data_IF_990763856162
#
_entry.id   IF_990763856162
#
_cell.length_a   1.000
_cell.length_b   1.000
_cell.length_c   1.000
_cell.angle_alpha   90.00
_cell.angle_beta   90.00
_cell.angle_gamma   90.00
#
_symmetry.space_group_name_H-M   'P 1'
#
loop_
_entity.id
_entity.type
_entity.pdbx_description
1 polymer ?
#
# COMPACT_ATOMS: atom_id res chain seq x y z
N UNK A 1 -44.31 31.53 2.24
CA UNK A 1 -44.46 30.98 1.69
C UNK A 1 -46.10 30.13 1.21
N UNK A 2 -46.57 30.05 0.51
CA UNK A 2 -48.09 29.85 0.31
C UNK A 2 -48.20 28.28 0.22
N UNK A 3 -49.62 27.46 0.83
CA UNK A 3 -49.95 26.35 1.07
C UNK A 3 -49.27 25.92 -0.46
N UNK A 4 -49.63 25.96 -1.38
CA UNK A 4 -49.67 25.76 -2.73
C UNK A 4 -48.16 25.45 -3.08
N UNK A 5 -46.92 26.26 -2.36
CA UNK A 5 -45.51 26.04 -2.75
C UNK A 5 -45.01 24.99 -1.86
N UNK A 6 -45.95 24.61 -0.52
CA UNK A 6 -45.08 23.35 0.14
C UNK A 6 -46.03 22.24 -0.49
N UNK A 7 -47.08 22.50 -1.18
CA UNK A 7 -47.71 21.39 -1.72
C UNK A 7 -47.16 20.90 -3.18
N UNK A 8 -46.16 21.82 -3.78
CA UNK A 8 -45.81 21.31 -5.21
C UNK A 8 -44.53 20.75 -4.72
N UNK A 9 -43.81 21.30 -3.84
CA UNK A 9 -41.80 20.34 -3.15
C UNK A 9 -42.61 19.37 -2.60
N UNK A 10 -43.35 19.29 -2.04
CA UNK A 10 -44.01 17.88 -1.91
C UNK A 10 -44.42 16.62 -3.00
N UNK A 11 -45.01 17.52 -3.57
CA UNK A 11 -45.00 16.49 -5.10
C UNK A 11 -43.91 16.33 -5.91
N UNK A 12 -42.79 17.67 -5.48
CA UNK A 12 -41.79 17.12 -6.55
C UNK A 12 -40.80 15.99 -5.64
N UNK A 13 -40.88 16.53 -4.58
CA UNK A 13 -40.26 15.06 -3.56
C UNK A 13 -40.14 13.66 -3.81
N UNK A 14 -41.73 13.69 -3.36
CA UNK A 14 -42.79 12.53 -3.61
C UNK A 14 -42.64 11.60 -4.86
N UNK A 15 -42.80 12.34 -5.72
CA UNK A 15 -42.56 11.87 -7.56
C UNK A 15 -41.11 11.70 -7.47
N UNK A 16 -40.01 12.50 -7.17
CA UNK A 16 -38.56 11.98 -7.36
C UNK A 16 -38.18 10.70 -6.28
N UNK A 17 -39.15 10.43 -4.80
CA UNK A 17 -38.67 9.34 -4.33
C UNK A 17 -39.46 8.21 -4.99
N UNK A 18 -40.87 8.28 -5.85
CA UNK A 18 -41.34 7.21 -6.45
C UNK A 18 -40.61 6.78 -7.18
N UNK A 19 -40.14 7.72 -8.11
CA UNK A 19 -39.53 7.19 -9.89
C UNK A 19 -37.87 6.83 -9.27
N UNK A 20 -37.29 7.37 -8.31
CA UNK A 20 -36.45 6.63 -7.65
C UNK A 20 -36.30 5.23 -7.23
N UNK A 21 -37.63 4.65 -6.54
CA UNK A 21 -37.82 3.38 -6.00
C UNK A 21 -38.60 2.26 -6.94
N UNK A 22 -39.30 3.43 -8.02
CA UNK A 22 -40.01 2.90 -9.32
C UNK A 22 -38.62 2.08 -9.91
N UNK A 23 -37.83 2.56 -10.20
CA UNK A 23 -36.07 2.34 -10.68
C UNK A 23 -35.31 1.81 -9.88
N UNK A 24 -35.46 1.15 -9.16
CA UNK A 24 -34.11 0.27 -7.98
C UNK A 24 -34.91 -0.95 -8.61
N UNK A 25 -33.72 -1.86 -9.15
CA UNK A 25 -33.89 -3.19 -9.94
C UNK A 25 -33.84 -4.19 -8.91
N UNK A 26 -33.80 -4.02 -7.52
CA UNK A 26 -33.47 -4.99 -6.55
C UNK A 26 -34.29 -4.90 -5.46
N UNK A 27 -35.15 -5.62 -4.34
CA UNK A 27 -36.30 -6.09 -3.21
C UNK A 27 -34.83 -5.60 -2.06
N UNK A 28 -34.04 -5.83 -2.19
CA UNK A 28 -32.96 -5.76 -1.35
C UNK A 28 -31.68 -6.71 -1.62
N UNK A 29 -31.10 -6.78 -0.47
CA UNK A 29 -29.49 -7.61 -0.54
C UNK A 29 -30.11 -9.14 0.27
N UNK A 30 -29.98 -10.20 -0.19
CA UNK A 30 -30.21 -11.16 0.45
C UNK A 30 -29.27 -11.41 1.84
N UNK A 31 -27.87 -11.04 2.13
CA UNK A 31 -27.60 -10.44 3.34
C UNK A 31 -26.68 -9.34 3.47
N UNK A 32 -27.42 -8.38 4.26
CA UNK A 32 -26.75 -6.96 4.20
C UNK A 32 -25.19 -7.55 5.15
N UNK A 33 -25.34 -8.23 6.67
CA UNK A 33 -24.85 -8.32 7.35
C UNK A 33 -23.53 -8.92 6.74
N UNK A 34 -23.44 -9.75 6.08
CA UNK A 34 -22.21 -10.54 5.61
C UNK A 34 -21.86 -9.92 3.97
N UNK A 35 -22.66 -9.77 3.33
CA UNK A 35 -21.84 -8.42 1.84
C UNK A 35 -23.50 -7.59 1.51
N UNK A 36 -22.58 -6.35 0.83
CA UNK A 36 -23.27 -5.50 0.49
C UNK A 36 -23.66 -6.00 -1.10
N UNK A 37 -23.30 -6.94 -1.82
CA UNK A 37 -23.37 -7.19 -3.00
C UNK A 37 -24.05 -8.53 -3.68
N UNK A 38 -25.18 -8.98 -2.89
CA UNK A 38 -25.74 -10.18 -3.48
C UNK A 38 -27.24 -9.73 -3.23
N UNK A 39 -28.12 -9.49 -4.12
CA UNK A 39 -29.06 -8.97 -4.03
C UNK A 39 -30.69 -9.78 -4.82
N UNK A 40 -31.45 -9.57 -4.34
CA UNK A 40 -32.82 -10.48 -4.79
C UNK A 40 -33.69 -9.32 -5.80
N UNK A 41 -33.39 -9.74 -7.24
CA UNK A 41 -34.63 -9.01 -7.91
C UNK A 41 -35.66 -8.57 -6.96
N UNK A 42 -36.31 -7.46 -7.97
CA UNK A 42 -37.46 -6.87 -7.58
C UNK A 42 -38.85 -8.24 -7.10
N UNK A 43 -38.92 -9.21 -7.93
CA UNK A 43 -40.36 -10.32 -7.61
C UNK A 43 -39.68 -11.55 -7.06
N UNK A 44 -38.33 -11.45 -6.01
CA UNK A 44 -37.55 -12.27 -5.64
C UNK A 44 -37.33 -14.14 -5.87
N UNK A 45 -37.84 -13.77 -7.76
CA UNK A 45 -37.04 -14.69 -8.03
C UNK A 45 -35.63 -14.95 -8.62
N UNK A 46 -35.15 -13.83 -8.55
CA UNK A 46 -33.41 -14.44 -9.40
C UNK A 46 -32.38 -13.45 -8.30
N UNK A 47 -31.38 -14.06 -7.92
CA UNK A 47 -30.35 -13.38 -7.42
C UNK A 47 -29.38 -12.76 -8.41
N UNK A 48 -28.68 -11.64 -8.13
CA UNK A 48 -27.87 -10.40 -8.80
C UNK A 48 -26.97 -10.53 -8.19
N UNK A 49 -25.66 -10.01 -8.62
CA UNK A 49 -24.63 -9.54 -8.05
C UNK A 49 -24.47 -8.27 -8.34
N UNK A 50 -23.93 -7.57 -7.51
CA UNK A 50 -23.85 -6.26 -7.50
C UNK A 50 -22.88 -5.55 -6.95
N UNK A 51 -21.32 -4.85 -7.62
CA UNK A 51 -20.09 -4.62 -6.52
C UNK A 51 -20.62 -3.81 -5.76
N UNK A 52 -20.39 -4.15 -4.14
CA UNK A 52 -20.62 -3.05 -3.17
C UNK A 52 -21.65 -2.50 -3.24
N UNK A 53 -22.60 -3.17 -3.73
CA UNK A 53 -24.32 -1.98 -4.44
C UNK A 53 -24.24 -1.13 -4.88
N UNK A 54 -22.87 -1.03 -5.84
CA UNK A 54 -22.79 0.16 -6.95
C UNK A 54 -23.26 -0.26 -8.12
N UNK A 55 -24.46 -0.47 -8.49
CA UNK A 55 -25.12 -1.07 -9.21
C UNK A 55 -25.50 0.12 -10.82
N UNK A 56 -24.84 1.37 -10.57
CA UNK A 56 -25.15 2.72 -11.10
C UNK A 56 -23.75 2.52 -12.15
N UNK A 57 -22.77 2.19 -10.96
CA UNK A 57 -21.65 2.49 -11.65
C UNK A 57 -20.98 1.26 -12.61
N UNK A 58 -21.14 0.29 -11.29
CA UNK A 58 -20.51 -0.97 -11.40
C UNK A 58 -21.18 -1.66 -12.21
N UNK A 59 -22.58 -1.50 -12.37
CA UNK A 59 -23.70 -2.62 -13.01
C UNK A 59 -24.31 -3.78 -12.16
N UNK A 60 -25.12 -4.67 -12.47
CA UNK A 60 -25.33 -5.97 -11.76
C UNK A 60 -25.20 -6.76 -13.02
N UNK A 61 -25.14 -8.47 -12.34
CA UNK A 61 -25.25 -9.50 -12.86
C UNK A 61 -26.07 -10.50 -12.85
N UNK A 62 -26.83 -10.99 -13.10
CA UNK A 62 -27.84 -11.64 -12.97
C UNK A 62 -27.35 -13.42 -12.90
N UNK A 63 -27.35 -13.89 -11.93
CA UNK A 63 -26.84 -14.98 -11.59
C UNK A 63 -27.77 -16.36 -12.13
N UNK A 64 -27.26 -17.32 -12.12
CA UNK A 64 -28.03 -18.53 -12.48
C UNK A 64 -28.15 -19.43 -11.37
N UNK A 65 -28.66 -18.96 -10.12
CA UNK A 65 -28.55 -19.59 -8.36
C UNK A 65 -30.03 -19.64 -8.46
N UNK A 66 -29.78 -21.16 -7.85
CA UNK A 66 -31.23 -21.41 -6.78
C UNK A 66 -31.53 -20.55 -5.59
N UNK A 67 -32.13 -19.70 -5.65
CA UNK A 67 -32.74 -18.52 -4.92
C UNK A 67 -33.17 -19.61 -3.49
N UNK A 68 -34.04 -20.17 -3.92
CA UNK A 68 -34.60 -20.79 -2.68
C UNK A 68 -32.90 -21.44 -1.70
N UNK A 69 -32.30 -21.68 -1.74
CA UNK A 69 -31.41 -22.25 -1.07
C UNK A 69 -29.89 -21.32 -1.40
N UNK A 70 -30.01 -20.58 -1.75
CA UNK A 70 -29.07 -19.07 -2.07
C UNK A 70 -28.55 -18.63 -0.94
N UNK A 71 -27.23 -18.59 0.27
CA UNK A 71 -26.67 -18.63 1.25
C UNK A 71 -25.57 -18.00 0.65
N UNK A 72 -25.24 -16.75 1.62
CA UNK A 72 -24.45 -15.61 0.97
C UNK A 72 -23.29 -16.33 2.44
N UNK A 73 -21.78 -16.47 1.70
CA UNK A 73 -20.84 -16.76 2.58
C UNK A 73 -19.85 -15.78 3.02
N UNK A 74 -19.40 -14.78 2.16
CA UNK A 74 -18.79 -13.51 2.41
C UNK A 74 -19.41 -12.34 1.45
N UNK A 75 -18.33 -11.35 1.12
CA UNK A 75 -18.52 -10.36 0.56
C UNK A 75 -18.88 -10.78 -0.96
N UNK A 76 -17.29 -11.65 -1.67
CA UNK A 76 -17.48 -12.12 -2.62
C UNK A 76 -17.89 -13.22 -2.89
N UNK A 77 -18.80 -14.03 -2.29
CA UNK A 77 -18.71 -15.62 -2.35
C UNK A 77 -20.28 -15.83 -1.89
N UNK A 78 -21.06 -16.86 -2.46
CA UNK A 78 -22.69 -16.77 -1.97
C UNK A 78 -22.28 -18.48 -2.37
N UNK A 79 -23.37 -19.28 -2.28
CA UNK A 79 -23.30 -20.81 -2.64
C UNK A 79 -25.17 -21.03 -2.44
N UNK A 80 -25.33 -21.75 -3.24
CA UNK A 80 -26.84 -22.86 -3.54
C UNK A 80 -26.78 -24.03 -3.56
N UNK A 81 -27.44 -24.58 -3.57
CA UNK A 81 -27.62 -26.45 -3.38
C UNK A 81 -26.75 -27.22 -4.09
N UNK A 82 -26.53 -26.65 -5.55
CA UNK A 82 -25.88 -27.03 -7.05
C UNK A 82 -24.11 -26.13 -6.85
N UNK A 83 -24.30 -25.26 -6.21
CA UNK A 83 -23.34 -24.40 -6.73
C UNK A 83 -22.96 -23.78 -6.15
N UNK A 84 -20.84 -23.15 -5.98
CA UNK A 84 -20.33 -21.78 -5.28
C UNK A 84 -19.93 -21.02 -6.43
N UNK A 85 -20.37 -19.42 -5.75
CA UNK A 85 -20.44 -18.56 -6.16
C UNK A 85 -19.33 -17.73 -6.30
N UNK A 86 -18.17 -17.09 -6.87
CA UNK A 86 -17.14 -15.96 -6.80
C UNK A 86 -17.87 -15.05 -7.41
N UNK A 87 -18.26 -14.08 -6.85
CA UNK A 87 -19.26 -12.91 -7.48
C UNK A 87 -20.18 -13.66 -8.16
N UNK A 88 -20.47 -12.90 -9.96
CA UNK A 88 -21.60 -13.67 -10.21
C UNK A 88 -21.20 -15.07 -10.83
N UNK A 89 -19.75 -15.98 -10.92
CA UNK A 89 -19.42 -16.62 -11.66
C UNK A 89 -19.44 -17.61 -10.66
N UNK A 90 -19.63 -18.93 -11.49
CA UNK A 90 -19.88 -20.60 -10.95
C UNK A 90 -18.43 -20.73 -10.80
N UNK A 91 -18.25 -21.59 -9.55
CA UNK A 91 -16.70 -21.77 -9.29
C UNK A 91 -16.68 -23.13 -9.01
N UNK A 92 -17.45 -24.21 -9.06
CA UNK A 92 -18.33 -25.58 -8.78
C UNK A 92 -17.04 -26.39 -9.06
N UNK A 93 -16.59 -26.04 -10.25
CA UNK A 93 -15.57 -27.24 -10.51
C UNK A 93 -14.11 -26.84 -10.26
N UNK A 94 -13.99 -25.72 -9.62
CA UNK A 94 -12.92 -25.79 -9.11
C UNK A 94 -12.17 -25.79 -7.51
N UNK A 95 -13.35 -26.32 -6.85
CA UNK A 95 -13.47 -26.35 -5.42
C UNK A 95 -14.06 -28.09 -5.10
N UNK A 96 -13.90 -28.25 -3.74
CA UNK A 96 -14.59 -29.41 -3.52
C UNK A 96 -15.71 -28.35 -2.75
N UNK A 97 -17.12 -28.81 -3.17
CA UNK A 97 -18.29 -28.31 -2.51
C UNK A 97 -18.80 -28.42 -1.08
N UNK A 98 -18.61 -29.70 -0.88
CA UNK A 98 -19.30 -30.08 0.55
C UNK A 98 -18.13 -29.39 1.64
N UNK A 99 -17.18 -29.32 1.43
CA UNK A 99 -15.95 -28.59 2.30
C UNK A 99 -15.59 -27.53 1.93
N UNK A 100 -16.12 -26.59 1.08
CA UNK A 100 -16.12 -25.02 0.66
C UNK A 100 -15.95 -24.08 2.35
N UNK A 101 -15.12 -23.16 2.36
CA UNK A 101 -15.01 -22.25 3.34
C UNK A 101 -13.97 -21.21 2.65
N UNK A 102 -14.62 -20.07 3.19
CA UNK A 102 -14.27 -18.63 2.74
C UNK A 102 -13.23 -18.29 4.41
N UNK A 103 -12.24 -17.66 4.66
CA UNK A 103 -11.80 -17.12 5.53
C UNK A 103 -10.46 -16.03 5.24
N UNK A 104 -10.85 -14.60 5.46
CA UNK A 104 -10.79 -13.55 4.99
C UNK A 104 -11.09 -13.37 3.27
N UNK A 105 -9.58 -13.40 2.75
CA UNK A 105 -9.24 -13.11 1.13
C UNK A 105 -9.36 -14.71 0.48
N UNK A 106 -8.57 -15.24 1.56
CA UNK A 106 -8.75 -16.80 0.99
C UNK A 106 -9.62 -17.64 0.94
N UNK A 107 -9.96 -18.99 -0.07
CA UNK A 107 -10.56 -19.87 0.37
C UNK A 107 -10.25 -21.41 0.29
N UNK A 108 -11.05 -22.12 1.16
CA UNK A 108 -10.30 -23.08 1.97
C UNK A 108 -11.42 -24.80 0.55
N UNK A 109 -10.83 -25.84 0.57
CA UNK A 109 -11.48 -27.03 0.86
C UNK A 109 -10.70 -27.96 1.52
N UNK A 110 -11.17 -29.35 1.70
CA UNK A 110 -10.70 -30.44 2.26
C UNK A 110 -9.22 -30.49 2.00
N UNK A 111 -8.57 -30.14 0.80
CA UNK A 111 -8.09 -30.85 -0.51
C UNK A 111 -6.88 -29.40 -0.28
N UNK A 112 -6.90 -28.32 -0.55
CA UNK A 112 -6.42 -26.96 -1.45
C UNK A 112 -6.98 -25.99 -0.53
N UNK A 113 -5.50 -25.08 -0.79
CA UNK A 113 -6.06 -23.38 -0.45
C UNK A 113 -5.88 -22.74 -1.54
N UNK A 114 -6.90 -22.28 -1.49
CA UNK A 114 -6.84 -20.74 -2.89
C UNK A 114 -6.43 -19.42 -2.69
N UNK A 115 -6.53 -18.82 -3.71
CA UNK A 115 -6.63 -16.96 -3.49
C UNK A 115 -7.26 -16.67 -5.10
N UNK A 116 -7.81 -16.04 -5.07
CA UNK A 116 -8.62 -14.92 -6.48
C UNK A 116 -7.56 -14.65 -6.87
N UNK A 117 -7.90 -14.69 -8.31
CA UNK A 117 -7.05 -14.03 -9.17
C UNK A 117 -7.16 -12.17 -9.20
N UNK A 118 -8.21 -12.22 -8.66
CA UNK A 118 -8.36 -10.26 -8.45
C UNK A 118 -7.80 -9.79 -7.25
N UNK A 119 -7.27 -10.74 -6.33
CA UNK A 119 -6.74 -10.46 -5.54
C UNK A 119 -5.37 -10.68 -5.31
N UNK A 120 -4.41 -10.67 -6.24
CA UNK A 120 -3.39 -11.19 -6.77
C UNK A 120 -3.33 -9.33 -7.43
N UNK A 121 -1.63 -9.15 -6.33
CA UNK A 121 -1.26 -7.80 -6.77
C UNK A 121 -0.48 -7.76 -8.29
N UNK A 122 0.27 -8.80 -8.63
CA UNK A 122 1.37 -8.79 -9.78
C UNK A 122 1.08 -10.17 -10.45
N UNK A 123 -0.40 -10.05 -11.15
CA UNK A 123 -0.97 -11.10 -12.03
C UNK A 123 -0.05 -11.54 -13.63
N UNK A 124 0.94 -10.87 -13.33
CA UNK A 124 1.84 -11.75 -15.12
C UNK A 124 2.79 -12.70 -14.60
N UNK A 125 3.12 -13.03 -12.93
CA UNK A 125 4.06 -14.11 -13.35
C UNK A 125 3.17 -15.60 -12.69
N UNK A 126 1.63 -15.24 -12.72
CA UNK A 126 0.90 -16.65 -12.43
C UNK A 126 0.15 -16.98 -13.80
N UNK A 127 0.54 -17.86 -14.57
CA UNK A 127 -0.32 -18.36 -15.70
C UNK A 127 -1.69 -18.27 -15.69
N UNK A 128 -2.39 -17.56 -16.17
CA UNK A 128 -3.70 -17.14 -15.95
C UNK A 128 -4.46 -17.56 -17.00
N UNK A 129 -5.28 -18.81 -16.42
CA UNK A 129 -5.88 -20.02 -17.23
C UNK A 129 -7.32 -18.97 -16.97
N UNK A 130 -7.56 -18.35 -18.58
CA UNK A 130 -8.95 -17.19 -18.12
C UNK A 130 -10.23 -18.03 -17.84
N UNK A 131 -10.37 -19.55 -17.57
CA UNK A 131 -11.36 -20.48 -17.32
C UNK A 131 -11.39 -20.22 -15.88
N UNK A 132 -10.28 -19.97 -15.32
CA UNK A 132 -10.10 -20.11 -13.57
C UNK A 132 -10.67 -18.96 -13.06
N UNK A 133 -11.19 -18.99 -12.07
CA UNK A 133 -11.31 -17.98 -10.56
C UNK A 133 -10.19 -17.75 -9.62
N UNK A 134 -9.48 -18.78 -8.93
CA UNK A 134 -8.85 -19.23 -8.13
C UNK A 134 -7.87 -19.55 -8.87
N UNK A 135 -6.84 -19.26 -7.91
CA UNK A 135 -5.15 -19.65 -7.91
C UNK A 135 -5.46 -20.71 -7.20
N UNK A 136 -5.14 -22.16 -7.45
CA UNK A 136 -4.69 -23.10 -6.13
C UNK A 136 -3.07 -22.86 -5.85
N UNK A 137 -2.90 -23.06 -4.46
CA UNK A 137 -1.41 -22.20 -3.27
C UNK A 137 -0.94 -23.64 -3.38
N UNK A 138 -0.18 -24.29 -4.11
CA UNK A 138 0.52 -25.44 -4.43
C UNK A 138 1.05 -25.82 -3.25
N UNK A 139 0.93 -27.01 -2.77
CA UNK A 139 1.39 -27.92 -1.49
C UNK A 139 1.28 -27.07 -0.48
N UNK A 140 0.04 -26.18 -0.30
CA UNK A 140 -0.25 -25.71 1.38
C UNK A 140 -1.35 -26.74 1.52
N UNK A 141 -1.08 -27.13 3.14
CA UNK A 141 -1.94 -27.68 3.59
C UNK A 141 -3.26 -26.99 4.70
N UNK A 142 -4.37 -27.52 3.78
CA UNK A 142 -5.60 -26.20 4.10
C UNK A 142 -6.21 -26.13 5.41
N UNK A 143 -5.61 -27.58 6.45
CA UNK A 143 -5.77 -27.79 7.69
C UNK A 143 -5.37 -26.10 8.84
N UNK A 144 -3.62 -26.38 7.82
CA UNK A 144 -3.13 -25.77 9.33
C UNK A 144 -2.30 -24.23 8.26
N UNK A 145 -2.64 -24.30 7.43
CA UNK A 145 -2.37 -22.58 6.64
C UNK A 145 -2.65 -21.71 7.21
N UNK A 146 -1.68 -20.72 7.57
CA UNK A 146 -1.83 -19.01 8.12
C UNK A 146 -1.46 -18.21 7.24
N UNK A 147 -2.13 -16.82 7.43
CA UNK A 147 -1.37 -15.42 7.34
C UNK A 147 -0.49 -15.14 8.26
N UNK A 148 0.91 -14.76 7.64
CA UNK A 148 1.88 -14.02 8.29
C UNK A 148 1.51 -12.41 7.96
N UNK A 149 1.99 -12.26 7.08
CA UNK A 149 1.15 -10.50 6.42
C UNK A 149 0.82 -10.35 5.29
N UNK A 150 1.58 -9.44 4.88
CA UNK A 150 0.66 -9.15 3.19
C UNK A 150 1.23 -10.54 2.25
N UNK A 151 2.73 -10.70 2.19
CA UNK A 151 3.37 -11.68 1.42
C UNK A 151 3.88 -12.59 1.98
N UNK A 152 3.56 -13.34 3.14
CA UNK A 152 4.45 -14.53 3.93
C UNK A 152 3.01 -15.35 4.35
N UNK A 153 2.91 -16.25 4.53
CA UNK A 153 2.11 -17.47 4.58
C UNK A 153 2.50 -18.29 5.17
N UNK A 154 2.56 -19.60 6.25
CA UNK A 154 2.75 -20.97 6.48
C UNK A 154 1.89 -21.91 6.42
N UNK A 155 2.39 -23.09 6.43
CA UNK A 155 1.70 -23.81 7.23
C UNK A 155 2.45 -25.04 7.82
N UNK A 156 1.89 -26.41 8.41
CA UNK A 156 3.28 -27.11 8.95
C UNK A 156 4.21 -27.88 8.68
N UNK A 157 4.57 -27.50 7.30
CA UNK A 157 5.59 -27.64 6.83
C UNK A 157 6.79 -27.09 5.37
N UNK A 158 5.71 -25.77 5.09
CA UNK A 158 6.43 -24.84 4.20
C UNK A 158 5.66 -23.97 4.13
N UNK A 159 6.93 -22.71 4.28
CA UNK A 159 6.93 -21.06 4.25
C UNK A 159 6.22 -21.13 2.89
N UNK A 160 5.59 -20.17 2.32
CA UNK A 160 5.35 -19.30 1.38
C UNK A 160 5.44 -17.94 0.65
N UNK A 161 6.15 -17.19 0.40
CA UNK A 161 6.31 -15.75 -0.44
C UNK A 161 5.51 -15.77 -1.62
N UNK A 162 4.90 -14.47 -1.63
CA UNK A 162 3.45 -14.39 -2.49
C UNK A 162 2.57 -15.44 -2.92
N UNK A 163 2.30 -16.26 -1.89
CA UNK A 163 1.77 -17.51 -2.01
C UNK A 163 2.22 -18.79 -2.98
N UNK A 164 3.46 -18.42 -3.29
CA UNK A 164 4.26 -20.08 -3.64
C UNK A 164 5.28 -20.78 -2.98
N UNK A 165 5.56 -21.36 -2.92
CA UNK A 165 6.26 -22.43 -1.60
C UNK A 165 7.57 -22.39 -2.02
N UNK A 166 8.44 -22.21 -0.82
CA UNK A 166 9.50 -21.08 -0.30
C UNK A 166 10.53 -22.72 -0.54
N UNK A 167 11.72 -23.22 -0.68
CA UNK A 167 12.82 -24.24 -0.33
C UNK A 167 13.74 -23.64 0.47
N UNK A 168 13.27 -23.46 2.24
CA UNK A 168 13.68 -23.32 3.31
C UNK A 168 14.16 -24.24 4.23
N UNK A 169 14.87 -24.11 5.32
CA UNK A 169 14.81 -25.17 6.36
C UNK A 169 13.60 -24.86 6.98
N UNK A 170 12.91 -24.78 7.44
CA UNK A 170 11.56 -24.84 8.26
C UNK A 170 11.51 -24.60 9.57
N UNK A 171 12.38 -25.27 9.93
CA UNK A 171 12.68 -25.71 11.50
C UNK A 171 13.06 -24.17 12.14
N UNK A 172 14.36 -23.31 11.12
CA UNK A 172 14.73 -22.58 11.87
C UNK A 172 15.12 -21.08 10.80
N UNK A 173 13.60 -21.25 9.82
CA UNK A 173 13.71 -20.31 8.89
C UNK A 173 12.88 -18.72 9.65
N UNK A 174 13.20 -17.93 9.41
CA UNK A 174 13.10 -16.06 10.01
C UNK A 174 12.65 -15.72 8.99
N UNK A 175 11.71 -14.55 9.18
CA UNK A 175 11.59 -13.51 8.23
C UNK A 175 12.30 -12.23 9.01
N UNK A 176 13.43 -11.98 8.56
CA UNK A 176 13.81 -10.47 9.21
C UNK A 176 13.04 -9.31 9.39
N UNK A 177 12.95 -8.68 7.98
CA UNK A 177 11.89 -7.14 7.39
C UNK A 177 11.01 -7.58 6.53
N UNK A 178 10.83 -6.89 5.56
CA UNK A 178 10.19 -6.68 4.39
C UNK A 178 10.92 -7.14 3.14
N UNK A 179 12.71 -6.73 3.37
CA UNK A 179 13.72 -7.18 2.42
C UNK A 179 14.64 -8.17 2.52
N UNK A 180 14.39 -9.10 3.28
CA UNK A 180 14.77 -10.73 3.58
C UNK A 180 14.87 -10.92 4.78
N UNK A 181 15.04 -12.27 4.34
CA UNK A 181 14.92 -13.61 5.53
C UNK A 181 16.19 -14.50 5.98
N UNK A 182 16.13 -15.27 6.87
CA UNK A 182 17.36 -16.61 6.71
C UNK A 182 16.71 -18.09 7.67
N UNK A 183 17.71 -18.62 7.08
CA UNK A 183 17.42 -19.91 7.90
C UNK A 183 18.71 -20.19 8.53
N UNK A 184 19.41 -21.76 9.11
CA UNK A 184 20.65 -21.88 9.17
C UNK A 184 21.48 -22.08 8.05
N UNK A 185 20.97 -22.06 7.27
CA UNK A 185 21.98 -22.25 5.56
C UNK A 185 22.15 -21.59 4.93
N UNK A 186 20.94 -20.16 4.63
CA UNK A 186 21.15 -19.51 3.78
C UNK A 186 20.78 -17.71 4.60
N UNK A 187 20.75 -16.74 3.96
CA UNK A 187 20.54 -15.49 4.06
C UNK A 187 19.49 -15.06 2.64
N UNK A 188 18.38 -14.94 2.62
CA UNK A 188 17.36 -14.86 1.74
C UNK A 188 17.14 -13.25 1.12
N UNK A 189 17.37 -12.60 -0.02
CA UNK A 189 16.51 -11.48 -0.13
C UNK A 189 15.36 -11.45 -1.11
N UNK A 190 14.56 -10.77 -0.68
CA UNK A 190 13.12 -10.98 -0.83
C UNK A 190 13.11 -10.10 -2.67
N UNK A 191 12.73 -10.70 -3.48
CA UNK A 191 13.03 -9.27 -4.97
C UNK A 191 11.61 -9.70 -5.71
N UNK A 192 10.65 -9.27 -5.70
CA UNK A 192 9.40 -9.39 -6.64
C UNK A 192 8.58 -10.13 -6.09
N UNK A 193 8.47 -11.35 -6.53
CA UNK A 193 7.37 -12.36 -6.30
C UNK A 193 8.70 -14.13 -5.65
N UNK A 194 9.69 -13.63 -5.38
CA UNK A 194 10.83 -14.55 -5.03
C UNK A 194 11.62 -14.30 -4.19
N UNK A 195 12.28 -15.89 -3.63
CA UNK A 195 12.95 -15.14 -2.58
C UNK A 195 14.55 -15.56 -3.28
N UNK A 196 15.57 -14.87 -3.17
CA UNK A 196 17.02 -15.50 -3.65
C UNK A 196 17.96 -15.48 -2.64
N UNK A 197 18.83 -16.68 -2.40
CA UNK A 197 20.00 -16.73 -1.90
C UNK A 197 20.73 -15.75 -2.04
N UNK A 198 21.63 -15.22 -1.05
CA UNK A 198 22.16 -14.00 -1.08
C UNK A 198 23.97 -14.73 -0.35
N UNK A 199 24.37 -13.66 -0.61
CA UNK A 199 25.82 -14.05 0.01
C UNK A 199 26.11 -13.48 1.55
N UNK A 200 25.00 -12.76 1.89
CA UNK A 200 24.97 -12.29 3.46
C UNK A 200 25.94 -12.87 4.54
N UNK A 201 26.20 -12.65 5.39
CA UNK A 201 26.86 -13.26 6.45
C UNK A 201 25.79 -13.53 7.64
N UNK A 202 25.24 -15.02 7.71
CA UNK A 202 24.45 -15.56 8.55
C UNK A 202 24.19 -15.46 9.47
N UNK A 203 25.51 -15.17 10.07
CA UNK A 203 25.78 -15.50 12.09
C UNK A 203 25.43 -14.07 11.92
N UNK A 204 25.92 -13.07 11.42
CA UNK A 204 26.00 -11.19 11.55
C UNK A 204 24.50 -10.65 11.16
N UNK A 205 24.04 -11.27 10.43
CA UNK A 205 22.72 -10.56 9.49
C UNK A 205 21.75 -10.01 10.46
N UNK A 206 21.13 -9.09 10.52
CA UNK A 206 20.04 -9.20 11.39
C UNK A 206 19.54 -7.16 10.49
N UNK A 207 17.97 -7.24 10.53
CA UNK A 207 17.14 -6.21 10.54
C UNK A 207 17.45 -5.03 11.13
N UNK A 208 17.54 -3.47 10.69
CA UNK A 208 17.36 -2.22 11.59
C UNK A 208 16.33 -2.21 11.51
N UNK A 209 15.33 -2.31 10.09
CA UNK A 209 14.31 -1.70 10.56
C UNK A 209 13.31 -2.45 9.23
N UNK A 210 12.35 -1.92 8.43
CA UNK A 210 11.48 -2.74 7.67
C UNK A 210 11.94 -2.51 5.65
N UNK A 211 13.19 -1.88 5.65
CA UNK A 211 13.96 -1.47 4.58
C UNK A 211 15.34 -1.87 4.88
N UNK A 212 16.50 -2.27 5.76
CA UNK A 212 17.49 -2.30 6.15
C UNK A 212 18.08 -3.52 6.62
N UNK A 213 19.02 -4.72 6.08
CA UNK A 213 19.68 -5.35 6.77
C UNK A 213 21.27 -5.02 6.95
N UNK A 214 21.47 -5.38 8.04
CA UNK A 214 23.20 -5.20 8.31
C UNK A 214 23.84 -6.73 8.83
N UNK A 215 25.02 -7.24 8.01
CA UNK A 215 25.88 -7.85 8.47
C UNK A 215 27.22 -7.20 9.35
N UNK A 216 28.09 -7.71 9.68
CA UNK A 216 29.63 -7.81 10.05
C UNK A 216 30.44 -6.65 8.94
N UNK A 217 29.80 -6.80 7.52
CA UNK A 217 30.66 -5.94 6.75
C UNK A 217 29.99 -5.17 6.08
N UNK A 218 28.61 -5.35 5.86
CA UNK A 218 27.38 -3.99 5.04
C UNK A 218 26.07 -3.90 5.45
N UNK A 219 26.19 -2.78 5.02
CA UNK A 219 24.47 -2.38 5.14
C UNK A 219 23.52 -3.07 3.69
N UNK A 220 22.78 -3.46 3.62
CA UNK A 220 22.00 -3.66 2.40
C UNK A 220 20.61 -3.05 2.34
N UNK A 221 20.31 -2.75 1.22
CA UNK A 221 18.87 -1.63 1.00
C UNK A 221 18.20 -2.51 -0.29
N UNK A 222 17.31 -2.31 -0.85
CA UNK A 222 16.80 -2.23 -1.61
C UNK A 222 16.36 -0.57 -2.18
N UNK A 223 16.78 -0.14 -3.50
CA UNK A 223 16.33 1.43 -3.43
C UNK A 223 14.88 1.18 -3.98
N UNK A 224 14.52 1.97 -2.95
CA UNK A 224 12.57 1.91 -3.37
C UNK A 224 12.43 1.81 -4.21
N UNK A 225 11.20 0.91 -4.18
CA UNK A 225 9.66 0.59 -4.90
C UNK A 225 9.75 1.44 -6.47
N UNK A 226 11.13 0.92 -7.35
CA UNK A 226 11.25 1.22 -8.77
C UNK A 226 11.03 -0.67 -9.38
N UNK A 227 10.06 -0.08 -9.54
CA UNK A 227 9.32 -1.53 -10.49
C UNK A 227 10.52 -1.98 -11.46
N UNK A 228 10.56 -3.25 -11.89
CA UNK A 228 11.83 -3.45 -13.05
C UNK A 228 13.48 -2.70 -12.72
N UNK A 229 14.08 -2.75 -11.89
CA UNK A 229 15.03 -2.38 -11.78
C UNK A 229 16.09 -3.52 -11.01
N UNK A 230 17.20 -4.42 -12.19
CA UNK A 230 17.61 -5.54 -11.77
C UNK A 230 18.81 -5.46 -10.96
N UNK A 231 18.77 -4.55 -10.55
CA UNK A 231 20.34 -3.13 -9.65
C UNK A 231 19.66 -3.00 -8.68
N UNK A 232 18.45 -3.56 -7.86
CA UNK A 232 18.13 -2.43 -6.86
C UNK A 232 18.43 -2.94 -5.23
N UNK A 233 19.62 -3.81 -5.80
CA UNK A 233 20.30 -4.14 -4.24
C UNK A 233 21.35 -2.80 -3.74
N UNK A 234 21.25 -1.98 -3.24
CA UNK A 234 22.82 -1.33 -2.72
C UNK A 234 23.33 -2.14 -1.23
N UNK A 235 24.69 -1.55 -1.96
CA UNK A 235 25.53 -2.55 -0.43
C UNK A 235 26.40 -1.76 -0.32
N UNK A 236 26.18 -0.80 1.06
CA UNK A 236 26.57 -0.37 1.52
C UNK A 236 28.47 -0.84 2.93
N UNK A 237 29.98 -0.59 2.30
CA UNK A 237 30.83 -0.82 3.21
C UNK A 237 30.74 -0.68 4.13
N UNK A 238 30.68 -1.37 5.22
CA UNK A 238 30.96 -0.63 6.97
C UNK A 238 31.99 -0.91 7.83
N UNK A 239 32.34 -0.11 8.62
CA UNK A 239 33.51 -0.63 10.07
C UNK A 239 32.88 -0.90 10.92
N UNK A 240 31.57 -0.09 11.18
CA UNK A 240 31.12 -0.41 12.51
C UNK A 240 29.57 -0.66 12.23
N UNK A 241 28.87 -1.29 12.61
CA UNK A 241 27.50 -1.31 12.55
C UNK A 241 26.76 -0.87 13.80
N UNK A 242 27.43 -0.71 14.71
CA UNK A 242 26.85 0.20 15.88
C UNK A 242 27.20 1.80 15.40
N UNK A 243 27.54 2.30 14.80
CA UNK A 243 27.29 3.84 14.54
C UNK A 243 25.81 3.71 13.54
N UNK A 244 25.55 2.50 13.07
CA UNK A 244 24.06 2.87 12.14
C UNK A 244 23.15 3.44 12.55
N UNK A 245 22.45 4.94 12.07
CA UNK A 245 21.33 5.46 12.42
C UNK A 245 20.56 5.80 11.04
N UNK A 246 19.04 5.40 11.45
CA UNK A 246 18.43 5.47 10.59
C UNK A 246 17.31 6.71 10.66
N UNK A 247 17.56 7.42 10.14
CA UNK A 247 16.14 8.97 10.22
C UNK A 247 15.44 8.70 8.87
N UNK A 248 14.36 9.56 9.45
CA UNK A 248 12.86 9.93 8.21
C UNK A 248 13.34 10.18 7.03
N UNK A 249 12.49 9.80 6.29
CA UNK A 249 12.66 10.16 4.94
C UNK A 249 13.91 9.70 4.31
N UNK A 250 14.25 8.33 4.82
CA UNK A 250 15.60 7.35 3.77
C UNK A 250 17.20 7.94 3.83
N UNK A 251 17.01 8.98 5.47
CA UNK A 251 18.59 9.45 5.39
C UNK A 251 18.81 8.35 6.51
N UNK A 252 20.36 7.88 5.94
CA UNK A 252 21.34 6.87 6.50
C UNK A 252 22.37 7.71 7.23
N UNK A 253 22.75 7.57 8.24
CA UNK A 253 24.08 7.80 9.32
C UNK A 253 25.01 6.53 9.38
N UNK A 254 26.21 6.17 8.65
CA UNK A 254 26.79 5.10 9.13
C UNK A 254 28.33 5.77 9.08
N UNK A 255 29.18 4.37 9.86
CA UNK A 255 30.74 5.49 10.39
C UNK A 255 30.80 6.47 10.26
N UNK A 256 31.66 7.50 9.50
CA UNK A 256 31.87 8.87 9.22
C UNK A 256 30.86 9.46 8.01
N UNK A 257 29.85 8.84 7.57
CA UNK A 257 29.17 9.18 6.25
C UNK A 257 27.91 9.66 6.70
N UNK A 258 27.19 10.49 5.83
CA UNK A 258 25.76 10.55 5.83
C UNK A 258 25.39 10.45 4.15
N UNK A 259 24.01 9.06 4.13
CA UNK A 259 23.24 8.76 2.97
C UNK A 259 21.90 9.73 2.91
N UNK A 260 21.47 9.68 2.00
CA UNK A 260 19.79 9.97 1.31
C UNK A 260 20.05 8.64 0.29
N UNK A 261 18.27 8.29 0.13
CA UNK A 261 18.80 6.88 -0.47
C UNK A 261 18.97 6.09 -0.83
N UNK A 262 20.38 5.98 -0.14
CA UNK A 262 21.69 4.83 0.03
C UNK A 262 22.33 5.75 -0.92
N UNK A 263 22.83 7.12 -1.41
CA UNK A 263 23.63 7.69 -1.85
C UNK A 263 24.06 8.65 -0.83
N UNK A 264 25.40 8.31 -0.96
CA UNK A 264 26.20 8.94 -0.28
C UNK A 264 26.40 10.48 -0.67
N UNK A 265 25.85 11.77 0.41
CA UNK A 265 26.34 12.63 0.44
C UNK A 265 27.43 13.03 0.77
N UNK A 266 27.80 13.77 -0.51
CA UNK A 266 29.28 14.42 -0.31
C UNK A 266 29.93 15.28 0.50
N UNK A 267 30.63 15.84 1.44
CA UNK A 267 31.37 16.76 2.50
C UNK A 267 30.35 16.33 3.65
N UNK A 268 29.01 16.01 3.77
CA UNK A 268 28.48 15.85 5.01
C UNK A 268 28.81 15.83 6.39
N UNK A 269 29.04 16.54 7.39
CA UNK A 269 29.75 16.50 8.49
C UNK A 269 28.87 15.37 9.32
N UNK A 270 28.89 14.19 9.51
CA UNK A 270 28.19 13.06 10.00
C UNK A 270 27.90 13.88 11.69
N UNK A 271 28.90 13.92 12.68
CA UNK A 271 28.97 14.45 13.89
C UNK A 271 28.31 15.28 14.29
N UNK A 272 27.69 16.68 13.43
CA UNK A 272 26.66 17.46 13.67
C UNK A 272 25.65 17.21 12.77
N UNK A 273 25.23 15.97 11.65
CA UNK A 273 24.08 16.30 11.10
C UNK A 273 22.67 15.73 12.02
N UNK A 274 22.05 16.61 11.29
CA UNK A 274 20.61 16.80 12.66
C UNK A 274 19.02 16.78 10.88
N UNK A 275 18.68 15.54 11.13
CA UNK A 275 17.65 15.47 10.60
C UNK A 275 15.89 16.45 11.23
N UNK A 276 15.57 17.06 10.46
CA UNK A 276 14.27 18.10 10.87
C UNK A 276 13.26 17.22 11.06
N UNK A 277 13.03 17.15 11.77
CA UNK A 277 11.49 15.72 11.99
C UNK A 277 10.30 16.60 11.17
N UNK A 278 9.45 15.83 10.60
CA UNK A 278 8.30 16.21 10.31
C UNK A 278 8.27 17.41 9.30
N UNK A 279 9.57 17.24 8.22
CA UNK A 279 10.19 17.89 6.69
C UNK A 279 11.17 17.15 6.19
N UNK A 280 11.68 17.54 5.36
CA UNK A 280 12.30 16.97 4.19
C UNK A 280 13.87 17.18 4.21
N UNK A 281 13.99 18.41 5.46
CA UNK A 281 15.16 18.67 5.41
C UNK A 281 15.96 17.97 6.51
N UNK A 282 17.65 18.39 5.90
CA UNK A 282 18.67 17.55 6.80
C UNK A 282 19.63 18.69 6.70
N UNK A 283 20.59 18.65 8.07
CA UNK A 283 21.44 19.69 8.02
C UNK A 283 22.60 18.89 9.20
N UNK A 284 24.06 19.75 8.96
CA UNK A 284 25.38 19.87 9.43
C UNK A 284 25.52 21.12 9.63
N UNK A 285 26.55 21.36 10.70
CA UNK A 285 27.28 22.38 10.78
C UNK A 285 27.47 23.49 9.53
N UNK A 286 27.55 23.18 8.42
CA UNK A 286 28.16 23.64 7.33
C UNK A 286 26.82 24.20 6.27
N UNK A 287 25.88 23.11 6.05
CA UNK A 287 25.33 22.74 4.98
C UNK A 287 23.55 22.40 5.49
N UNK A 288 22.77 22.90 4.66
CA UNK A 288 21.32 22.50 4.64
C UNK A 288 21.31 21.52 3.36
N UNK A 289 20.34 20.49 3.77
CA UNK A 289 20.26 19.69 2.37
C UNK A 289 18.35 19.61 2.18
N UNK A 290 18.11 19.60 0.97
CA UNK A 290 16.77 18.89 0.60
C UNK A 290 16.92 17.67 0.06
N UNK A 291 15.86 16.82 0.77
CA UNK A 291 16.12 15.39 0.73
C UNK A 291 17.72 15.11 -0.44
N UNK A 292 18.84 15.13 0.65
CA UNK A 292 20.08 14.64 0.51
C UNK A 292 20.60 15.86 -0.42
N UNK A 293 20.15 16.73 -1.00
CA UNK A 293 20.82 17.84 -2.04
C UNK A 293 21.31 19.12 -1.23
N UNK A 294 22.21 19.54 -1.65
CA UNK A 294 23.03 20.71 -0.60
C UNK A 294 22.06 21.78 -1.36
N UNK A 295 21.86 22.76 -0.81
CA UNK A 295 20.59 24.10 -0.79
C UNK A 295 22.32 25.08 -0.74
N UNK A 296 22.73 25.70 -1.75
CA UNK A 296 23.57 26.95 -1.91
C UNK A 296 23.33 28.47 -1.47
N UNK A 297 24.04 29.02 -0.53
CA UNK A 297 23.75 30.51 -0.63
C UNK A 297 22.65 30.56 0.81
N UNK A 298 22.44 29.42 1.62
CA UNK A 298 21.46 29.37 3.07
C UNK A 298 22.39 30.59 4.01
N UNK A 299 22.13 31.79 4.59
CA UNK A 299 21.89 31.91 6.05
C UNK A 299 21.77 30.65 7.03
N UNK A 300 22.80 29.99 7.38
CA UNK A 300 22.43 28.95 8.32
C UNK A 300 21.25 29.41 9.74
N UNK A 301 22.20 30.04 10.04
CA UNK A 301 21.95 31.14 11.27
C UNK A 301 20.10 31.79 11.36
N UNK A 302 19.60 31.82 10.32
CA UNK A 302 18.38 32.02 10.15
C UNK A 302 16.91 31.33 9.42
N UNK A 303 18.02 30.07 9.16
CA UNK A 303 16.97 29.12 8.36
C UNK A 303 16.23 28.26 9.06
N UNK A 304 14.91 28.23 8.78
CA UNK A 304 13.68 28.16 9.37
C UNK A 304 12.63 26.80 8.12
N UNK A 305 12.25 25.58 8.24
CA UNK A 305 11.66 25.55 7.13
C UNK A 305 10.18 25.25 7.98
N UNK A 306 8.97 24.94 6.76
CA UNK A 306 7.93 25.11 7.74
C UNK A 306 7.54 23.65 7.52
N UNK A 307 6.70 23.16 8.85
CA UNK A 307 6.34 21.31 8.89
C UNK A 307 5.84 21.29 8.32
N UNK A 308 5.40 20.14 7.23
CA UNK A 308 4.86 19.38 6.44
C UNK A 308 5.14 19.81 5.14
N UNK A 309 5.67 20.59 5.33
CA UNK A 309 5.90 21.83 3.76
C UNK A 309 6.94 21.30 3.23
N UNK A 310 7.19 21.82 1.76
CA UNK A 310 8.98 21.92 0.78
C UNK A 310 9.17 23.42 1.26
N UNK A 311 8.75 24.29 1.77
CA UNK A 311 8.73 25.38 1.91
C UNK A 311 10.03 25.87 2.71
N UNK A 312 10.96 26.56 2.31
CA UNK A 312 11.63 26.93 3.91
C UNK A 312 11.75 28.57 3.69
N UNK A 313 12.78 29.45 4.67
CA UNK A 313 13.41 30.53 4.30
C UNK A 313 14.24 30.67 4.94
N UNK A 314 15.47 31.66 4.41
CA UNK A 314 16.09 32.40 5.48
C UNK A 314 16.44 33.97 5.74
N UNK A 315 16.75 34.97 6.28
CA UNK A 315 16.52 36.26 6.49
C UNK A 315 16.84 37.24 4.97
N UNK A 316 17.57 36.69 3.44
CA UNK A 316 17.42 36.73 2.72
C UNK A 316 17.43 36.06 1.67
N UNK A 317 16.36 34.99 1.68
CA UNK A 317 15.92 33.89 0.36
C UNK A 317 14.75 33.33 1.01
N UNK A 318 13.70 32.90 -0.34
CA UNK A 318 12.40 32.09 0.10
C UNK A 318 12.95 30.54 -0.61
N UNK A 319 12.81 29.66 -0.27
CA UNK A 319 13.29 28.35 -1.01
C UNK A 319 11.73 27.59 -0.96
N UNK A 320 11.42 26.45 -2.02
CA UNK A 320 10.81 25.32 -2.33
C UNK A 320 11.46 24.40 -3.14
N UNK A 321 11.46 23.39 -1.83
CA UNK A 321 12.36 21.98 -2.72
C UNK A 321 13.78 22.14 -2.40
N UNK A 322 14.40 22.93 -1.78
CA UNK A 322 15.06 23.77 -1.70
C UNK A 322 16.01 24.48 -2.88
N UNK A 323 15.28 25.35 -3.83
CA UNK A 323 15.20 26.28 -4.73
C UNK A 323 14.57 27.15 -4.60
N UNK A 324 15.60 27.67 -4.80
CA UNK A 324 15.55 29.62 -4.60
C UNK A 324 14.10 30.12 -5.27
N UNK A 325 13.34 31.09 -4.38
CA UNK A 325 12.39 31.83 -5.10
C UNK A 325 12.65 32.87 -5.11
N UNK A 326 12.33 33.40 -6.74
CA UNK A 326 12.89 35.15 -6.94
C UNK A 326 11.85 35.65 -6.29
N UNK A 327 12.30 37.48 -6.36
CA UNK A 327 10.66 38.27 -5.87
C UNK A 327 10.29 37.87 -4.75
N UNK A 328 10.43 37.19 -3.92
CA UNK A 328 9.43 37.23 -2.64
C UNK A 328 9.94 38.28 -1.84
N UNK A 329 8.69 38.43 -1.30
CA UNK A 329 8.76 39.62 -0.15
C UNK A 329 8.92 38.73 1.20
N UNK A 330 10.12 38.27 1.64
CA UNK A 330 10.62 37.51 3.02
C UNK A 330 9.29 38.10 4.72
N UNK A 331 8.85 39.39 4.70
CA UNK A 331 8.66 39.79 5.86
C UNK A 331 7.08 39.57 5.72
N UNK A 332 6.51 38.94 4.85
CA UNK A 332 5.17 39.08 4.63
C UNK A 332 4.71 36.91 4.06
N UNK A 333 6.10 36.53 3.58
CA UNK A 333 6.06 35.03 3.33
C UNK A 333 5.82 34.21 4.34
N UNK A 334 4.68 33.75 4.22
CA UNK A 334 4.15 32.26 4.59
C UNK A 334 3.02 31.91 4.45
N UNK A 335 2.35 30.60 4.73
CA UNK A 335 1.49 29.91 4.71
C UNK A 335 -0.15 30.65 4.20
N UNK A 336 -0.51 30.35 2.85
CA UNK A 336 -2.20 31.11 2.30
C UNK A 336 -3.03 30.60 3.58
N UNK A 337 -3.35 29.47 4.33
CA UNK A 337 -4.31 29.18 5.19
C UNK A 337 -3.58 28.03 6.08
N UNK A 338 -4.40 28.15 7.46
CA UNK A 338 -4.22 27.02 8.45
C UNK A 338 -3.77 26.10 8.16
N UNK A 339 -4.45 25.25 7.25
CA UNK A 339 -4.40 24.09 6.85
C UNK A 339 -3.42 23.50 6.32
N UNK A 340 -2.98 24.48 5.51
CA UNK A 340 -1.51 24.73 4.81
C UNK A 340 -1.63 23.77 3.58
N UNK A 341 -2.36 23.47 2.63
CA UNK A 341 -2.30 22.53 1.61
C UNK A 341 -2.21 23.53 0.70
N UNK A 342 -0.56 23.54 0.45
CA UNK A 342 0.58 23.84 -0.81
C UNK A 342 0.46 24.93 -1.32
N UNK A 343 -0.48 25.95 -0.80
CA UNK A 343 -0.35 27.41 -1.54
C UNK A 343 0.50 28.08 -0.25
N UNK A 344 1.74 28.89 -0.50
CA UNK A 344 2.10 30.10 0.40
C UNK A 344 1.77 31.28 -0.68
N UNK A 345 1.96 32.65 0.39
CA UNK A 345 1.46 34.09 -0.44
C UNK A 345 2.48 35.25 0.39
N UNK A 346 2.90 36.24 -0.28
CA UNK A 346 3.36 36.90 0.37
C UNK A 346 2.38 38.17 0.06
N UNK A 347 2.70 39.30 0.36
CA UNK A 347 1.64 40.57 -0.06
C UNK A 347 1.45 40.89 -1.08
N UNK A 348 2.34 40.30 -1.95
CA UNK A 348 2.20 40.75 -3.90
C UNK A 348 1.29 39.44 -4.41
N UNK A 349 2.13 38.68 -4.19
CA UNK A 349 1.60 37.32 -4.86
C UNK A 349 1.51 35.66 -4.21
N UNK A 350 0.72 35.09 -4.80
CA UNK A 350 0.19 34.13 -4.17
C UNK A 350 1.33 32.82 -5.39
N UNK A 351 1.68 31.83 -4.47
CA UNK A 351 2.81 30.55 -4.64
C UNK A 351 2.58 29.25 -4.39
N UNK A 352 2.27 28.60 -5.92
CA UNK A 352 2.26 26.96 -5.43
C UNK A 352 4.02 26.03 -6.04
N UNK A 353 3.98 25.75 -5.12
CA UNK A 353 5.49 25.40 -5.40
C UNK A 353 6.36 26.61 -5.30
N UNK A 354 7.24 26.78 -6.74
CA UNK A 354 8.09 27.87 -7.13
C UNK A 354 7.25 28.89 -7.91
N UNK A 355 6.04 28.57 -8.43
CA UNK A 355 5.00 29.34 -9.68
C UNK A 355 3.99 30.41 -8.67
N UNK A 356 4.39 31.70 -9.23
CA UNK A 356 3.11 32.52 -9.03
C UNK A 356 1.99 31.98 -9.32
N UNK A 357 1.11 31.95 -8.92
CA UNK A 357 -0.86 31.66 -8.92
C UNK A 357 -1.35 33.16 -9.00
N UNK A 358 -2.34 33.28 -9.66
CA UNK A 358 -3.66 34.43 -9.72
C UNK A 358 -4.72 33.32 -9.00
N UNK A 359 -5.05 34.09 -8.09
CA UNK A 359 -6.69 33.35 -7.19
C UNK A 359 -7.58 33.82 -8.04
#
# INVERSE_FOLDING_TARGET
>A
MSTFSIAIISIIVLTGLFLFTACMPFSGPVNKTLSDSYYYNRTKDAIHYSPMGNWFELGNTKMNADVGTFEVLSQKYGKDKNNIYFKSIAITNEVDYSSFRVQEHLVYDKNNVYIPFDDLRLNSTYSNDSSKQLLEIKGANPSTFENIDYNWNKDDKLFFYNYLPVDVDYATFQILNEVGSKDKNNVYLHKDNEIIISVIDIESVKAIDDHYLVDKDNVYSFKGWIENSEDALTILPIINSKTLKVLEYDYLLVDDKVYHENILIPNADRASFKFWNNTFYGSDKNTIYYLGTPIVGVDLATFFVYKYQAYSKDKNNAYYEGNKIEGVDLATFGPKDEDGIGLFKDKNNTYRGNEIVND
#
